data_IF_367965670942
#
_entry.id   IF_367965670942
#
_cell.length_a   1.000
_cell.length_b   1.000
_cell.length_c   1.000
_cell.angle_alpha   90.00
_cell.angle_beta   90.00
_cell.angle_gamma   90.00
#
_symmetry.space_group_name_H-M   'P 1'
#
loop_
_entity.id
_entity.type
_entity.pdbx_description
1 polymer ?
#
# COMPACT_ATOMS: atom_id res chain seq x y z
N UNK A 1 3.18 -67.43 -39.87
CA UNK A 1 3.27 -65.82 -40.37
C UNK A 1 1.60 -65.87 -41.30
N UNK A 2 1.34 -64.51 -41.19
CA UNK A 2 -0.41 -64.26 -41.34
C UNK A 2 -1.02 -64.65 -39.71
N UNK A 3 -2.28 -63.98 -39.58
CA UNK A 3 -3.02 -63.12 -39.37
C UNK A 3 -3.86 -62.79 -38.81
N UNK A 4 -4.68 -61.76 -38.04
CA UNK A 4 -4.66 -60.32 -38.18
C UNK A 4 -6.08 -60.15 -36.78
N UNK A 5 -5.62 -59.05 -36.38
CA UNK A 5 -6.75 -58.17 -35.43
C UNK A 5 -7.65 -58.39 -34.81
N UNK A 6 -8.45 -58.17 -33.61
CA UNK A 6 -9.03 -56.69 -33.20
C UNK A 6 -9.89 -56.40 -32.10
N UNK A 7 -9.91 -55.32 -31.47
CA UNK A 7 -11.06 -55.08 -30.18
C UNK A 7 -10.27 -55.83 -28.79
N UNK A 8 -10.54 -55.27 -27.76
CA UNK A 8 -11.79 -53.69 -27.39
C UNK A 8 -11.18 -52.69 -27.18
N UNK A 9 -11.77 -51.53 -27.53
CA UNK A 9 -11.00 -50.49 -27.76
C UNK A 9 -12.38 -49.36 -26.64
N UNK A 10 -12.31 -49.52 -25.29
CA UNK A 10 -13.54 -49.29 -24.75
C UNK A 10 -13.03 -49.12 -22.85
N UNK A 11 -12.05 -48.76 -22.57
CA UNK A 11 -11.21 -48.57 -20.81
C UNK A 11 -10.78 -47.72 -20.71
N UNK A 12 -9.97 -46.94 -21.81
CA UNK A 12 -9.07 -45.61 -21.40
C UNK A 12 -9.65 -44.04 -21.84
N UNK A 13 -11.16 -44.17 -22.01
CA UNK A 13 -11.57 -42.88 -22.20
C UNK A 13 -12.14 -42.01 -21.16
N UNK A 14 -12.21 -42.80 -19.80
CA UNK A 14 -12.68 -42.30 -18.36
C UNK A 14 -11.49 -42.27 -17.40
N UNK A 15 -10.66 -41.74 -17.91
CA UNK A 15 -9.30 -41.37 -16.59
C UNK A 15 -8.82 -40.06 -16.80
N UNK A 16 -9.31 -39.39 -17.70
CA UNK A 16 -8.22 -38.19 -18.42
C UNK A 16 -8.99 -37.20 -17.90
N UNK A 17 -10.21 -37.12 -17.39
CA UNK A 17 -11.18 -35.97 -17.06
C UNK A 17 -11.18 -35.92 -15.87
N UNK A 18 -11.27 -34.74 -15.04
CA UNK A 18 -11.00 -34.33 -13.14
C UNK A 18 -9.67 -34.70 -13.13
N UNK A 19 -8.71 -34.15 -13.53
CA UNK A 19 -7.41 -33.48 -12.85
C UNK A 19 -7.52 -32.23 -13.26
N UNK A 20 -8.60 -31.34 -13.06
CA UNK A 20 -9.21 -29.99 -13.47
C UNK A 20 -8.17 -28.90 -11.91
N UNK A 21 -7.01 -29.36 -12.20
CA UNK A 21 -6.26 -28.68 -11.59
C UNK A 21 -6.71 -26.66 -11.44
N UNK A 22 -7.70 -26.55 -10.20
CA UNK A 22 -8.60 -25.42 -9.82
C UNK A 22 -6.96 -24.54 -9.77
N UNK A 23 -5.99 -23.87 -10.74
CA UNK A 23 -5.59 -22.80 -10.57
C UNK A 23 -5.96 -21.95 -9.87
N UNK A 24 -6.07 -21.95 -8.47
CA UNK A 24 -6.37 -20.90 -7.75
C UNK A 24 -5.70 -19.70 -7.84
N UNK A 25 -5.99 -18.77 -8.86
CA UNK A 25 -4.73 -17.45 -8.30
C UNK A 25 -5.29 -16.70 -7.18
N UNK A 26 -4.27 -17.69 -6.19
CA UNK A 26 -4.55 -16.91 -4.83
C UNK A 26 -4.09 -15.37 -5.14
N UNK A 27 -5.39 -14.70 -5.67
CA UNK A 27 -5.18 -13.60 -5.45
C UNK A 27 -4.34 -12.51 -3.90
N UNK A 28 -3.06 -12.51 -4.05
CA UNK A 28 -2.53 -11.85 -3.27
C UNK A 28 -3.60 -10.86 -1.86
N UNK A 29 -3.14 -10.92 -0.85
CA UNK A 29 -4.07 -9.99 0.54
C UNK A 29 -3.93 -8.82 -0.02
N UNK A 30 -3.98 -7.81 0.33
CA UNK A 30 -4.15 -6.29 0.42
C UNK A 30 -3.43 -5.80 1.34
N UNK A 31 -3.40 -6.38 2.36
CA UNK A 31 -2.23 -6.12 3.84
C UNK A 31 -1.26 -7.09 4.25
N UNK A 32 -0.28 -6.76 4.45
CA UNK A 32 0.77 -7.46 4.53
C UNK A 32 0.82 -7.09 6.28
N UNK A 33 0.15 -7.79 7.02
CA UNK A 33 0.61 -7.52 8.68
C UNK A 33 1.68 -8.02 9.02
N UNK A 34 2.90 -7.47 9.52
CA UNK A 34 3.92 -8.12 10.31
C UNK A 34 3.70 -8.42 11.27
N UNK A 35 4.28 -9.81 12.41
CA UNK A 35 3.93 -10.53 13.30
C UNK A 35 5.03 -11.02 13.81
N UNK A 36 5.94 -11.18 15.38
CA UNK A 36 6.42 -11.90 15.48
C UNK A 36 6.14 -12.61 16.09
N UNK A 37 5.19 -13.03 17.28
CA UNK A 37 4.60 -13.60 18.53
C UNK A 37 2.98 -13.62 18.19
N UNK A 38 2.19 -15.13 17.83
CA UNK A 38 0.67 -14.81 17.48
C UNK A 38 0.26 -14.55 18.54
N UNK A 39 0.36 -14.44 19.51
CA UNK A 39 -0.87 -13.99 20.54
C UNK A 39 -0.43 -12.08 20.69
N UNK A 40 0.21 -11.68 19.61
CA UNK A 40 0.31 -10.35 20.15
C UNK A 40 -0.54 -9.41 18.75
N UNK A 41 -0.88 -10.33 17.61
CA UNK A 41 -1.39 -9.73 16.52
C UNK A 41 -2.74 -9.31 17.44
N UNK A 42 -2.95 -8.03 16.59
CA UNK A 42 -4.05 -7.38 16.94
C UNK A 42 -5.07 -7.67 16.43
N UNK A 43 -5.77 -8.02 17.02
CA UNK A 43 -7.47 -8.63 16.11
C UNK A 43 -8.52 -7.62 15.93
N UNK A 44 -8.45 -6.57 16.80
CA UNK A 44 -9.45 -5.09 16.50
C UNK A 44 -8.46 -4.55 14.89
N UNK A 45 -7.68 -4.44 14.53
CA UNK A 45 -6.91 -4.14 13.72
C UNK A 45 -7.17 -4.97 12.40
N UNK A 46 -6.95 -6.24 12.89
CA UNK A 46 -7.13 -7.27 11.38
C UNK A 46 -8.71 -6.80 10.94
N UNK A 47 -9.78 -6.88 12.05
CA UNK A 47 -11.02 -7.01 11.87
C UNK A 47 -11.36 -5.20 11.07
N UNK A 48 -10.38 -4.32 11.37
CA UNK A 48 -10.86 -3.08 10.56
C UNK A 48 -10.07 -2.67 9.36
N UNK A 49 -9.20 -3.51 9.21
CA UNK A 49 -9.07 -3.77 7.72
C UNK A 49 -9.81 -4.51 6.79
N UNK A 50 -10.56 -5.56 7.41
CA UNK A 50 -11.97 -6.63 6.90
C UNK A 50 -12.86 -5.74 6.69
N UNK A 51 -13.19 -4.71 7.41
CA UNK A 51 -14.42 -3.76 7.68
C UNK A 51 -13.84 -2.61 6.34
N UNK A 52 -12.87 -2.67 6.27
CA UNK A 52 -12.20 -1.59 4.81
C UNK A 52 -12.19 -2.51 3.74
N UNK A 53 -12.70 -3.79 3.03
CA UNK A 53 -12.93 -4.78 2.90
C UNK A 53 -11.17 -5.10 1.68
N UNK A 54 -10.40 -4.87 2.59
CA UNK A 54 -8.91 -5.52 2.51
C UNK A 54 -8.86 -6.65 3.23
N UNK A 55 -8.04 -7.50 2.50
CA UNK A 55 -7.66 -8.77 2.90
C UNK A 55 -6.37 -9.08 3.25
N UNK A 56 -6.44 -9.14 4.41
CA UNK A 56 -4.86 -9.50 5.36
C UNK A 56 -4.14 -10.96 5.27
N UNK A 57 -3.14 -10.67 4.85
CA UNK A 57 -2.11 -12.24 4.93
C UNK A 57 -1.30 -11.34 6.25
N UNK A 58 -1.26 -13.00 7.06
CA UNK A 58 -0.41 -12.64 8.64
C UNK A 58 0.84 -13.12 8.12
N UNK A 59 2.44 -12.44 7.92
CA UNK A 59 3.44 -12.66 7.91
C UNK A 59 4.13 -12.67 9.48
N UNK A 60 4.79 -13.87 9.49
CA UNK A 60 5.61 -14.06 10.18
C UNK A 60 7.25 -13.13 10.43
N UNK A 61 7.81 -12.72 11.41
CA UNK A 61 9.10 -12.41 11.35
C UNK A 61 10.23 -13.55 10.58
N UNK A 62 10.19 -14.59 10.60
CA UNK A 62 10.69 -15.89 10.29
C UNK A 62 10.80 -15.80 8.56
N UNK A 63 10.00 -15.24 8.06
CA UNK A 63 9.65 -15.34 6.43
C UNK A 63 9.61 -13.63 5.99
N UNK A 64 9.88 -12.70 6.68
CA UNK A 64 10.27 -11.36 6.17
C UNK A 64 11.48 -11.36 4.84
N UNK A 65 12.44 -12.24 5.06
CA UNK A 65 13.41 -12.00 3.78
C UNK A 65 13.02 -12.74 2.39
N UNK A 66 11.56 -13.98 2.81
CA UNK A 66 11.09 -14.93 1.70
C UNK A 66 9.88 -13.77 1.25
N UNK A 67 9.35 -13.27 1.79
CA UNK A 67 7.91 -12.59 1.15
C UNK A 67 8.28 -11.71 0.27
N UNK A 68 7.48 -11.29 -0.90
CA UNK A 68 7.73 -10.47 -2.13
C UNK A 68 6.18 -9.91 -1.31
N UNK A 69 6.96 -8.49 -0.95
CA UNK A 69 6.04 -7.31 -0.36
C UNK A 69 5.37 -6.84 -1.89
N UNK A 70 6.17 -6.58 -2.76
CA UNK A 70 5.34 -6.04 -3.83
C UNK A 70 3.94 -6.37 -4.28
N UNK A 71 3.43 -7.29 -4.05
CA UNK A 71 2.08 -7.88 -4.51
C UNK A 71 1.25 -7.21 -3.10
N UNK A 72 1.22 -6.70 -2.05
CA UNK A 72 0.65 -5.79 -1.29
C UNK A 72 0.17 -4.66 -1.34
N UNK A 73 -0.74 -4.02 -1.23
CA UNK A 73 -1.00 -2.62 -1.29
C UNK A 73 -0.86 -1.89 -0.23
N UNK A 74 -0.08 -2.09 0.96
CA UNK A 74 0.54 -1.61 2.08
C UNK A 74 1.00 -3.02 3.39
N UNK A 75 2.14 -2.79 3.89
CA UNK A 75 2.66 -2.96 5.20
C UNK A 75 2.16 -2.91 6.00
N UNK A 76 1.71 -3.46 7.13
CA UNK A 76 1.04 -2.96 8.65
C UNK A 76 2.30 -3.35 9.45
N UNK A 77 2.83 -2.36 10.33
CA UNK A 77 3.86 -3.17 11.23
C UNK A 77 3.05 -2.95 12.75
N UNK A 78 3.02 -4.40 13.18
CA UNK A 78 2.15 -3.49 14.15
C UNK A 78 3.25 -3.70 15.83
N UNK A 79 2.76 -3.45 17.64
CA UNK A 79 3.67 -3.50 18.57
C UNK A 79 4.48 -4.40 18.46
N UNK A 80 5.14 -5.00 17.92
CA UNK A 80 5.93 -6.02 18.53
C UNK A 80 7.55 -5.35 18.21
N UNK A 81 8.47 -6.64 19.45
CA UNK A 81 9.77 -6.56 19.55
C UNK A 81 10.11 -7.78 18.58
N UNK A 82 10.16 -7.04 17.04
CA UNK A 82 10.85 -7.84 16.12
C UNK A 82 12.34 -8.32 16.34
N UNK A 83 12.94 -9.25 16.01
CA UNK A 83 14.16 -9.83 15.90
C UNK A 83 15.29 -9.36 14.55
N UNK A 84 14.29 -8.89 13.69
CA UNK A 84 15.45 -8.92 12.50
C UNK A 84 14.32 -7.48 11.63
N UNK A 85 14.05 -6.23 12.43
CA UNK A 85 13.68 -5.18 12.56
C UNK A 85 14.09 -4.60 10.75
N UNK A 86 15.61 -4.88 10.32
CA UNK A 86 16.25 -4.39 9.14
C UNK A 86 15.45 -5.05 7.97
N UNK A 87 14.66 -6.41 8.03
CA UNK A 87 14.38 -7.31 7.19
C UNK A 87 12.84 -6.48 6.96
N UNK A 88 12.30 -5.63 7.61
CA UNK A 88 11.28 -4.89 7.18
C UNK A 88 11.56 -3.76 6.15
N UNK A 89 10.87 -3.89 5.07
CA UNK A 89 11.10 -2.95 3.90
C UNK A 89 10.16 -1.66 4.03
N UNK A 90 10.18 -0.83 4.63
CA UNK A 90 9.11 -0.11 5.53
C UNK A 90 9.79 1.47 4.16
N UNK A 91 10.80 1.39 3.84
CA UNK A 91 11.18 2.73 3.07
C UNK A 91 11.20 2.22 1.45
N UNK A 92 11.05 0.89 1.00
CA UNK A 92 10.33 0.38 -0.45
C UNK A 92 9.04 0.75 -0.40
N UNK A 93 7.96 0.41 0.26
CA UNK A 93 6.40 -0.10 0.15
C UNK A 93 5.82 0.92 1.07
N UNK A 94 4.10 0.89 0.66
CA UNK A 94 3.20 1.68 1.55
C UNK A 94 3.23 1.09 2.70
N UNK A 95 3.75 2.07 3.65
CA UNK A 95 3.59 1.35 5.25
C UNK A 95 3.09 2.50 6.11
N UNK A 96 1.88 1.23 6.94
CA UNK A 96 1.80 1.94 8.12
C UNK A 96 2.25 1.31 9.32
N UNK A 97 2.75 2.06 10.11
CA UNK A 97 3.74 1.63 11.08
C UNK A 97 3.28 2.62 12.58
N UNK A 98 3.05 0.82 13.34
CA UNK A 98 2.15 1.23 15.09
C UNK A 98 3.19 0.61 15.98
N UNK A 99 4.29 0.83 16.40
CA UNK A 99 5.26 0.29 16.47
C UNK A 99 6.39 1.04 17.38
N UNK A 100 6.38 0.73 18.70
CA UNK A 100 7.17 1.77 19.57
C UNK A 100 8.85 1.19 19.67
N UNK A 101 9.36 0.06 19.07
CA UNK A 101 10.14 -0.36 19.45
C UNK A 101 11.70 -0.82 18.75
N UNK A 102 11.29 0.06 17.19
CA UNK A 102 12.54 0.30 16.17
C UNK A 102 12.50 1.51 15.51
N UNK A 103 12.21 2.64 16.17
CA UNK A 103 12.01 4.36 15.54
C UNK A 103 13.74 4.55 14.96
N UNK A 104 14.92 3.85 15.72
CA UNK A 104 15.99 4.16 15.08
C UNK A 104 16.24 3.07 13.91
N UNK A 105 16.17 1.90 14.07
CA UNK A 105 16.36 1.08 13.05
C UNK A 105 15.56 1.31 11.24
N UNK A 106 13.80 1.88 12.01
CA UNK A 106 13.44 2.30 11.04
C UNK A 106 13.49 4.04 10.22
N UNK A 107 14.67 4.61 11.17
CA UNK A 107 14.54 5.91 10.51
C UNK A 107 13.84 6.82 10.74
N UNK A 108 12.45 6.62 11.52
CA UNK A 108 11.93 7.71 12.08
C UNK A 108 12.42 8.87 13.02
N UNK A 109 13.53 8.21 13.92
CA UNK A 109 13.84 8.72 15.06
C UNK A 109 15.44 8.69 15.05
N UNK A 110 16.12 9.15 15.90
CA UNK A 110 17.42 8.88 16.31
C UNK A 110 17.49 7.41 17.18
N UNK A 111 18.65 7.75 17.63
CA UNK A 111 18.78 6.68 19.03
C UNK A 111 18.48 6.77 20.47
N UNK A 112 17.52 7.78 20.37
CA UNK A 112 16.68 7.74 21.62
C UNK A 112 15.02 7.02 21.62
N UNK A 113 14.95 7.09 20.29
CA UNK A 113 13.86 6.49 19.84
C UNK A 113 12.50 7.06 20.01
N UNK A 114 11.35 6.43 19.96
CA UNK A 114 10.08 6.29 20.02
C UNK A 114 9.95 7.30 21.42
N UNK A 115 8.83 8.02 21.66
CA UNK A 115 8.65 8.07 23.57
C UNK A 115 7.02 7.57 23.54
N UNK A 116 7.01 7.56 24.59
CA UNK A 116 5.44 7.18 24.87
C UNK A 116 4.64 8.17 25.87
N UNK A 117 3.05 8.36 26.08
CA UNK A 117 2.79 8.74 26.79
C UNK A 117 1.53 8.17 27.65
N UNK A 118 1.78 8.17 28.91
CA UNK A 118 -0.11 7.77 29.29
C UNK A 118 -0.43 8.51 30.51
N UNK A 119 -2.00 8.44 30.58
CA UNK A 119 -2.77 9.27 31.53
C UNK A 119 -3.36 8.49 32.35
N UNK A 120 -3.66 9.29 33.79
CA UNK A 120 -5.31 8.60 34.63
C UNK A 120 -6.37 8.70 33.60
N UNK A 121 -6.71 9.91 32.92
CA UNK A 121 -7.59 9.73 32.11
C UNK A 121 -7.35 9.50 30.92
N UNK A 122 -8.50 8.88 29.63
CA UNK A 122 -8.45 8.41 28.67
C UNK A 122 -7.50 9.42 27.56
N UNK A 123 -6.63 9.02 27.19
CA UNK A 123 -6.10 9.77 26.20
C UNK A 123 -6.87 10.18 25.02
N UNK A 124 -6.05 12.01 23.98
CA UNK A 124 -6.54 12.30 23.51
C UNK A 124 -5.20 13.37 22.75
N UNK A 125 -5.74 13.17 21.53
CA UNK A 125 -4.41 14.25 20.78
C UNK A 125 -4.87 15.43 20.45
N UNK A 126 -3.71 16.25 19.92
CA UNK A 126 -3.90 17.65 19.38
C UNK A 126 -3.90 17.73 17.94
N UNK A 127 -5.29 18.25 16.64
CA UNK A 127 -5.50 17.91 15.42
C UNK A 127 -5.68 19.37 15.24
N UNK A 128 -4.89 20.48 14.55
CA UNK A 128 -5.59 21.48 14.34
C UNK A 128 -6.66 22.07 15.16
N UNK A 129 -5.85 22.76 16.36
CA UNK A 129 -6.40 22.93 17.66
C UNK A 129 -7.24 22.54 18.57
N UNK A 130 -8.03 21.03 17.20
CA UNK A 130 -9.21 20.70 17.60
C UNK A 130 -8.21 19.13 19.09
N UNK A 131 -9.22 19.04 20.37
CA UNK A 131 -8.92 18.36 20.89
C UNK A 131 -9.22 16.87 20.55
N UNK A 132 -9.04 15.26 20.16
CA UNK A 132 -9.73 14.28 20.67
C UNK A 132 -9.47 13.53 20.93
N UNK A 133 -10.69 13.15 21.82
CA UNK A 133 -10.14 12.07 22.55
C UNK A 133 -10.25 10.42 21.97
N UNK A 134 -9.17 9.55 21.64
CA UNK A 134 -8.80 8.19 21.28
C UNK A 134 -9.00 7.54 21.64
N UNK A 135 -8.82 7.01 22.90
CA UNK A 135 -8.79 5.92 24.17
C UNK A 135 -10.55 6.02 24.75
N UNK A 136 -11.23 5.07 24.61
CA UNK A 136 -12.43 5.24 25.92
C UNK A 136 -12.41 5.00 26.84
N UNK A 137 -10.91 4.56 27.83
CA UNK A 137 -10.86 4.30 29.03
C UNK A 137 -8.88 4.89 29.49
N UNK A 138 -8.91 5.21 30.54
CA UNK A 138 -7.62 5.69 30.67
C UNK A 138 -6.56 4.20 31.35
N UNK A 139 -7.09 3.54 31.37
CA UNK A 139 -5.76 2.30 31.98
C UNK A 139 -6.81 0.95 31.63
N UNK A 140 -6.15 -0.15 31.76
CA UNK A 140 -6.26 -1.32 31.35
C UNK A 140 -7.36 -2.47 32.88
N UNK A 141 -8.21 -2.88 32.67
CA UNK A 141 -9.00 -3.18 33.52
C UNK A 141 -8.59 -3.65 34.99
N UNK A 142 -7.58 -4.48 34.89
CA UNK A 142 -7.44 -5.25 35.44
C UNK A 142 -5.47 -4.81 36.48
N UNK A 143 -5.45 -3.70 36.11
CA UNK A 143 -4.53 -3.11 36.35
C UNK A 143 -4.17 -1.13 36.74
N UNK A 144 -3.53 -0.44 37.35
CA UNK A 144 -3.07 0.69 37.59
C UNK A 144 -2.30 1.31 36.42
N UNK A 145 -2.48 0.64 35.46
CA UNK A 145 -1.51 1.09 34.16
C UNK A 145 -2.41 1.89 33.42
N UNK A 146 -1.51 2.89 33.14
CA UNK A 146 -2.19 3.70 31.78
C UNK A 146 -2.13 3.17 30.44
N UNK A 147 -3.00 2.72 30.12
CA UNK A 147 -3.06 2.97 28.56
C UNK A 147 -2.20 4.04 27.53
N UNK A 148 -1.13 3.97 27.01
CA UNK A 148 -0.34 4.72 26.25
C UNK A 148 -0.42 5.08 24.86
N UNK A 149 -0.19 6.24 24.26
CA UNK A 149 0.18 6.13 23.14
C UNK A 149 1.67 6.37 23.08
N UNK A 150 2.27 6.15 21.61
CA UNK A 150 3.39 6.89 21.12
C UNK A 150 3.34 7.97 20.68
N UNK A 151 4.54 8.59 20.38
CA UNK A 151 4.91 10.10 19.76
C UNK A 151 6.08 9.92 19.09
N UNK A 152 6.44 10.76 18.07
CA UNK A 152 7.90 10.74 17.43
C UNK A 152 8.63 12.06 18.41
N UNK A 153 9.18 12.32 19.33
CA UNK A 153 9.54 13.66 19.79
C UNK A 153 9.52 14.10 18.87
N UNK A 154 9.62 15.84 18.84
CA UNK A 154 10.18 17.03 18.12
C UNK A 154 11.61 17.12 17.88
N UNK A 155 12.29 16.54 18.64
CA UNK A 155 14.02 16.93 19.19
C UNK A 155 14.95 15.72 17.82
N UNK A 156 13.59 14.67 18.32
CA UNK A 156 14.59 13.27 17.78
C UNK A 156 14.11 12.48 16.54
N UNK A 157 12.79 13.03 15.81
CA UNK A 157 12.04 12.60 14.84
C UNK A 157 12.87 13.35 13.31
N UNK A 158 12.12 12.83 12.31
CA UNK A 158 12.27 13.24 10.89
C UNK A 158 12.30 14.54 10.78
N UNK A 159 12.79 15.56 10.42
CA UNK A 159 12.25 16.79 10.63
C UNK A 159 11.15 17.27 9.14
N UNK A 160 11.65 16.56 8.55
CA UNK A 160 10.41 16.77 7.05
C UNK A 160 8.93 15.84 7.33
N UNK A 161 8.98 15.36 8.26
CA UNK A 161 7.82 14.44 8.63
C UNK A 161 6.70 15.53 9.01
N UNK A 162 5.48 15.13 8.38
CA UNK A 162 4.51 16.26 8.51
C UNK A 162 3.42 15.52 9.51
N UNK A 163 3.15 16.73 10.60
CA UNK A 163 2.86 16.32 11.69
C UNK A 163 1.51 16.35 11.62
N UNK A 164 0.19 15.46 11.75
CA UNK A 164 -1.03 14.87 11.55
C UNK A 164 -1.75 15.61 12.99
N UNK A 165 -1.73 14.70 13.72
CA UNK A 165 -1.69 14.87 15.39
C UNK A 165 -0.71 14.85 16.28
N UNK A 166 -0.78 16.03 16.99
CA UNK A 166 0.32 16.02 17.92
C UNK A 166 0.12 15.78 19.60
N UNK A 167 0.83 15.69 20.59
CA UNK A 167 0.55 15.11 21.59
C UNK A 167 -0.50 15.67 22.45
N UNK A 168 -1.32 15.33 23.33
CA UNK A 168 -1.85 16.48 24.62
C UNK A 168 -1.41 15.83 25.48
N UNK A 169 -1.29 16.63 26.34
CA UNK A 169 -1.20 16.61 28.07
C UNK A 169 -2.18 17.07 28.97
N UNK A 170 -3.24 17.75 28.46
CA UNK A 170 -4.00 18.85 29.54
C UNK A 170 -3.52 20.49 29.33
N UNK A 171 -2.65 20.76 28.74
CA UNK A 171 -1.96 21.95 28.32
C UNK A 171 -1.78 21.79 27.22
N UNK A 172 -1.05 23.33 26.79
CA UNK A 172 -0.64 24.18 25.00
C UNK A 172 0.83 23.40 24.46
N UNK A 173 1.59 22.33 25.20
CA UNK A 173 2.56 21.69 25.55
C UNK A 173 2.31 20.66 24.42
N UNK A 174 3.16 20.37 23.09
CA UNK A 174 2.92 19.76 22.26
C UNK A 174 4.96 19.33 22.20
N UNK A 175 4.98 17.91 22.81
CA UNK A 175 5.86 17.08 22.88
C UNK A 175 6.39 16.21 21.54
N UNK A 176 5.64 16.24 20.48
CA UNK A 176 6.03 15.53 19.29
C UNK A 176 4.40 15.08 18.63
N UNK A 177 5.08 14.12 17.43
CA UNK A 177 3.77 13.73 16.58
C UNK A 177 3.59 11.87 16.69
N UNK A 178 1.98 12.33 17.79
CA UNK A 178 1.46 10.89 17.48
C UNK A 178 1.02 10.37 16.52
N UNK A 179 0.66 11.08 15.65
CA UNK A 179 0.53 10.60 14.00
C UNK A 179 1.18 11.64 13.35
N UNK A 180 1.95 10.99 12.07
CA UNK A 180 3.38 11.71 11.47
C UNK A 180 3.14 10.87 10.17
N UNK A 181 2.79 11.73 8.56
CA UNK A 181 3.45 10.99 7.51
C UNK A 181 4.99 11.60 6.88
N UNK A 182 4.82 10.55 6.41
CA UNK A 182 6.79 10.78 5.20
C UNK A 182 5.88 10.97 4.10
N UNK A 183 6.17 11.22 2.79
CA UNK A 183 5.85 11.34 1.75
C UNK A 183 7.06 10.12 1.38
N UNK A 184 6.74 9.72 -0.10
CA UNK A 184 7.96 9.66 -0.86
C UNK A 184 8.89 10.60 -0.88
N UNK A 185 10.12 10.28 -1.12
CA UNK A 185 11.40 11.07 -1.04
C UNK A 185 11.63 11.79 0.11
N UNK A 186 11.20 11.54 1.06
CA UNK A 186 11.39 11.66 2.60
C UNK A 186 12.93 11.22 2.95
N UNK A 187 14.05 12.21 3.49
CA UNK A 187 15.05 10.98 4.42
C UNK A 187 14.67 10.74 5.20
N UNK A 188 15.01 9.69 5.67
CA UNK A 188 15.17 9.08 6.91
C UNK A 188 16.19 9.26 7.87
N UNK A 189 16.63 9.08 9.04
CA UNK A 189 17.55 9.81 10.39
C UNK A 189 18.65 8.66 10.12
N UNK A 190 18.33 7.63 9.12
CA UNK A 190 19.18 6.38 9.30
C UNK A 190 19.59 6.55 7.91
N UNK A 191 19.49 7.45 7.02
CA UNK A 191 20.09 7.80 5.57
C UNK A 191 19.68 7.14 4.96
N UNK A 192 18.38 6.40 4.71
CA UNK A 192 17.65 5.57 3.74
C UNK A 192 16.19 6.97 3.21
N UNK A 193 15.65 6.72 2.33
CA UNK A 193 15.20 7.58 1.46
C UNK A 193 13.40 6.87 1.01
N UNK A 194 12.67 7.01 1.48
CA UNK A 194 11.16 6.39 1.53
C UNK A 194 10.89 6.82 -0.24
N UNK A 195 10.81 5.49 -0.65
CA UNK A 195 10.15 5.04 -2.19
C UNK A 195 8.45 5.55 -2.17
N UNK A 196 7.90 5.48 -1.31
CA UNK A 196 6.88 5.55 -1.08
C UNK A 196 6.35 5.75 0.41
N UNK A 197 4.83 6.71 -0.10
CA UNK A 197 4.22 6.84 1.63
C UNK A 197 4.39 6.06 2.65
N UNK A 198 4.78 6.77 3.86
CA UNK A 198 4.64 5.95 5.15
C UNK A 198 3.79 7.14 6.05
N UNK A 199 3.05 6.42 7.71
CA UNK A 199 2.71 6.86 7.65
C UNK A 199 2.97 6.12 9.52
N UNK A 200 3.40 6.85 10.31
CA UNK A 200 3.84 6.59 11.67
C UNK A 200 2.11 6.77 12.33
N UNK A 201 1.77 5.93 13.38
CA UNK A 201 0.75 6.06 14.12
C UNK A 201 0.78 5.17 15.60
N UNK A 202 0.83 6.46 16.80
CA UNK A 202 1.41 6.30 17.95
C UNK A 202 -0.14 5.57 18.82
N UNK A 203 -1.16 5.52 18.35
CA UNK A 203 -2.31 5.02 19.10
C UNK A 203 -2.83 3.50 18.93
N UNK A 204 -2.17 2.93 20.15
CA UNK A 204 -1.39 1.52 19.58
C UNK A 204 -2.82 0.73 19.83
N UNK A 205 -3.28 0.28 21.33
CA UNK A 205 -4.20 -0.31 21.57
C UNK A 205 -6.12 -0.45 21.39
N UNK A 206 -5.93 -0.99 20.00
CA UNK A 206 -7.38 -0.96 19.20
C UNK A 206 -8.34 -0.93 19.93
N UNK A 207 -8.24 -2.10 20.98
CA UNK A 207 -9.75 -2.08 21.95
C UNK A 207 -10.45 -0.91 22.40
N UNK A 208 -9.62 -0.55 23.03
CA UNK A 208 -10.21 0.90 23.48
C UNK A 208 -10.42 2.03 22.32
N UNK A 209 -10.04 1.78 21.30
CA UNK A 209 -10.32 3.34 20.38
C UNK A 209 -11.75 4.04 20.65
N UNK A 210 -11.91 4.67 20.38
CA UNK A 210 -12.94 5.87 19.75
C UNK A 210 -13.27 5.74 18.08
N UNK A 211 -14.40 6.29 17.92
CA UNK A 211 -14.69 5.91 16.65
C UNK A 211 -13.83 7.60 15.80
N UNK A 212 -13.10 8.02 16.71
CA UNK A 212 -12.23 9.39 15.81
C UNK A 212 -10.85 8.42 15.67
N UNK A 213 -10.54 7.74 17.02
CA UNK A 213 -9.35 7.19 17.12
C UNK A 213 -9.69 6.01 15.28
N UNK A 214 -10.72 5.47 15.24
CA UNK A 214 -10.44 4.47 13.91
C UNK A 214 -10.59 5.25 13.00
N UNK A 215 -11.08 6.64 12.85
CA UNK A 215 -11.08 7.61 11.59
C UNK A 215 -10.04 8.02 11.15
N UNK A 216 -8.88 8.57 12.46
CA UNK A 216 -7.77 9.03 12.16
C UNK A 216 -6.84 7.44 11.67
N UNK A 217 -7.04 6.07 12.01
CA UNK A 217 -6.15 5.13 11.44
C UNK A 217 -6.96 5.29 9.89
N UNK A 218 -7.72 5.27 9.77
CA UNK A 218 -8.15 5.22 8.32
C UNK A 218 -7.56 6.39 7.80
N UNK A 219 -7.77 7.63 7.95
CA UNK A 219 -6.93 8.01 6.76
C UNK A 219 -5.20 8.07 6.57
N UNK A 220 -5.01 7.37 8.02
CA UNK A 220 -3.05 7.16 8.25
C UNK A 220 -3.33 6.21 6.99
N UNK A 221 -4.13 4.94 6.89
CA UNK A 221 -4.12 3.74 5.78
C UNK A 221 -4.10 4.68 4.30
N UNK A 222 -5.38 5.41 4.16
CA UNK A 222 -5.89 6.18 3.46
C UNK A 222 -4.66 6.84 2.09
N UNK A 223 -4.12 7.15 3.07
CA UNK A 223 -2.58 8.07 3.01
C UNK A 223 -1.54 7.77 2.11
N UNK A 224 -1.42 6.30 2.84
CA UNK A 224 -0.54 5.36 2.02
C UNK A 224 -0.54 5.06 0.96
N UNK A 225 -1.87 4.26 1.12
CA UNK A 225 -2.60 3.10 -0.25
C UNK A 225 -3.26 4.04 -0.82
N UNK A 226 -3.67 4.96 -1.37
CA UNK A 226 -4.00 5.63 -1.62
C UNK A 226 -2.84 6.16 -3.47
N UNK A 227 -3.24 5.67 -4.30
CA UNK A 227 -2.29 6.02 -5.87
C UNK A 227 -2.52 6.23 -6.79
N UNK A 228 -3.57 7.15 -6.70
CA UNK A 228 -3.98 7.86 -7.71
C UNK A 228 -5.63 8.87 -7.11
N UNK A 229 -6.02 10.00 -7.41
CA UNK A 229 -7.05 10.90 -7.18
C UNK A 229 -7.29 11.21 -9.12
N UNK A 230 -7.02 11.24 -9.87
CA UNK A 230 -6.70 11.93 -11.13
C UNK A 230 -5.71 10.94 -12.29
N UNK A 231 -6.07 11.10 -13.22
CA UNK A 231 -5.76 10.35 -14.20
C UNK A 231 -4.06 10.99 -14.54
N UNK A 232 -3.97 12.32 -14.35
CA UNK A 232 -2.78 13.28 -14.54
C UNK A 232 -1.57 12.40 -13.36
N UNK A 233 -2.02 11.59 -12.50
CA UNK A 233 -1.19 10.97 -11.27
C UNK A 233 -0.61 9.90 -11.57
N UNK A 234 -1.26 9.42 -12.95
CA UNK A 234 -0.73 8.13 -13.50
C UNK A 234 -0.10 8.69 -14.81
N UNK A 235 0.38 9.95 -14.76
CA UNK A 235 1.17 10.34 -15.91
C UNK A 235 2.83 9.43 -15.81
N UNK A 236 2.92 8.20 -16.74
CA UNK A 236 4.04 7.80 -16.86
C UNK A 236 5.05 8.38 -17.88
N UNK A 237 4.78 9.13 -18.71
CA UNK A 237 5.78 10.05 -19.61
C UNK A 237 6.10 9.46 -20.80
N UNK A 238 4.69 8.64 -21.21
CA UNK A 238 4.76 7.55 -22.54
C UNK A 238 3.95 8.66 -23.57
N UNK A 239 4.16 9.28 -24.17
CA UNK A 239 3.14 9.94 -24.91
C UNK A 239 2.15 9.00 -26.18
N UNK A 240 2.47 7.21 -25.93
CA UNK A 240 1.85 5.91 -26.58
C UNK A 240 1.11 5.31 -25.97
N UNK A 241 0.93 5.85 -24.56
CA UNK A 241 -0.28 5.13 -23.31
C UNK A 241 -1.36 6.03 -22.99
N UNK A 242 -2.40 5.89 -23.16
CA UNK A 242 -3.80 6.49 -22.65
C UNK A 242 -3.51 6.18 -21.44
N UNK A 243 -3.29 7.16 -20.07
CA UNK A 243 -3.00 7.12 -18.53
C UNK A 243 -4.46 6.94 -17.79
N UNK A 244 -5.17 6.44 -17.08
CA UNK A 244 -5.98 6.29 -16.19
C UNK A 244 -5.80 5.71 -14.81
N UNK A 245 -6.54 7.13 -13.99
CA UNK A 245 -6.70 6.39 -12.47
C UNK A 245 -7.86 5.73 -12.70
N UNK A 246 -8.06 4.33 -12.26
CA UNK A 246 -9.36 3.03 -11.68
C UNK A 246 -9.33 3.44 -10.78
N UNK A 247 -10.74 3.38 -9.79
CA UNK A 247 -11.25 3.99 -8.75
C UNK A 247 -10.48 5.17 -7.93
N UNK A 248 -10.39 6.34 -8.51
CA UNK A 248 -9.80 7.29 -7.86
C UNK A 248 -10.19 7.72 -6.76
N UNK A 249 -8.99 8.13 -6.24
CA UNK A 249 -9.32 9.05 -4.49
C UNK A 249 -9.75 7.78 -3.46
N UNK A 250 -9.83 6.41 -3.74
CA UNK A 250 -10.23 5.08 -3.12
C UNK A 250 -8.86 4.13 -3.04
N UNK A 251 -8.68 3.39 -1.75
CA UNK A 251 -7.57 2.62 -1.55
C UNK A 251 -7.41 1.33 -2.01
N UNK A 252 -8.21 1.45 -3.00
CA UNK A 252 -8.81 0.41 -4.32
C UNK A 252 -8.10 1.21 -5.34
N UNK A 253 -7.60 1.77 -5.75
CA UNK A 253 -7.40 2.90 -6.41
C UNK A 253 -5.89 1.96 -7.18
N UNK A 254 -5.50 2.84 -8.60
CA UNK A 254 -4.31 1.64 -9.43
C UNK A 254 -4.44 2.63 -10.97
N UNK A 255 -3.15 2.85 -11.40
CA UNK A 255 -3.22 3.42 -12.89
C UNK A 255 -2.87 2.18 -13.93
N UNK A 256 -3.48 2.75 -15.03
CA UNK A 256 -3.82 1.75 -16.34
C UNK A 256 -3.24 2.52 -17.21
N UNK A 257 -2.69 1.80 -18.44
CA UNK A 257 -1.72 2.51 -19.04
C UNK A 257 -2.42 1.59 -20.75
N UNK A 258 -3.19 2.17 -21.08
CA UNK A 258 -3.59 1.54 -22.59
C UNK A 258 -2.59 2.15 -23.50
N UNK A 259 -2.47 1.27 -24.69
CA UNK A 259 -1.40 1.44 -25.81
C UNK A 259 -2.30 2.57 -26.61
N UNK A 260 -1.10 3.20 -27.25
CA UNK A 260 -1.59 3.78 -28.39
C UNK A 260 -1.08 3.59 -29.73
N UNK A 261 -1.79 3.42 -30.86
CA UNK A 261 -1.05 3.00 -31.82
C UNK A 261 0.03 4.21 -32.70
N UNK A 262 -0.90 5.05 -32.39
CA UNK A 262 -0.16 6.65 -33.52
C UNK A 262 -0.87 7.92 -33.13
N UNK A 263 0.13 8.91 -32.89
CA UNK A 263 -0.20 10.04 -32.47
C UNK A 263 -0.40 11.12 -33.70
N UNK A 264 0.10 10.38 -34.85
CA UNK A 264 0.21 11.74 -36.14
C UNK A 264 0.56 10.29 -37.14
N UNK A 265 -0.10 11.12 -38.48
CA UNK A 265 0.32 10.00 -39.38
C UNK A 265 1.91 9.80 -40.07
N UNK A 266 2.82 10.65 -39.36
CA UNK A 266 3.91 9.79 -40.02
C UNK A 266 4.44 8.32 -39.19
N UNK A 267 3.35 8.01 -37.84
CA UNK A 267 3.81 6.55 -37.00
C UNK A 267 3.12 5.75 -37.86
N UNK A 268 2.35 6.04 -38.89
CA UNK A 268 2.07 5.07 -39.88
C UNK A 268 2.50 4.65 -41.27
N UNK A 269 4.04 4.83 -41.00
CA UNK A 269 4.78 5.52 -42.36
C UNK A 269 5.01 3.72 -42.63
N UNK A 270 4.42 2.94 -43.96
CA UNK A 270 4.77 1.61 -44.09
C UNK A 270 5.88 1.45 -45.20
N UNK A 271 6.26 3.03 -45.57
CA UNK A 271 7.97 2.95 -46.60
C UNK A 271 7.12 2.85 -47.72
N UNK A 272 5.78 2.86 -48.35
CA UNK A 272 5.83 2.43 -49.91
C UNK A 272 4.84 4.07 -50.18
N UNK A 273 5.87 4.39 -51.12
CA UNK A 273 5.63 5.34 -51.54
C UNK A 273 4.11 5.84 -52.70
N UNK A 274 3.46 4.48 -52.88
CA UNK A 274 2.59 4.45 -53.38
C UNK A 274 1.19 4.37 -52.83
N UNK A 275 1.15 4.54 -50.75
CA UNK A 275 0.36 4.85 -50.10
C UNK A 275 0.27 5.99 -49.57
N UNK A 276 -0.70 6.70 -48.94
CA UNK A 276 -1.42 8.03 -48.12
C UNK A 276 -1.58 7.06 -46.90
N UNK A 277 -0.15 7.17 -46.31
CA UNK A 277 -0.66 6.77 -44.86
C UNK A 277 -1.20 7.70 -43.95
N UNK A 278 -2.17 7.59 -43.26
CA UNK A 278 -3.01 7.96 -41.84
C UNK A 278 -3.02 7.37 -40.86
N UNK A 279 -2.77 8.05 -39.71
CA UNK A 279 -3.68 7.74 -38.34
C UNK A 279 -4.42 8.25 -38.20
N UNK A 280 -5.65 7.25 -38.08
CA UNK A 280 -7.11 7.09 -37.73
C UNK A 280 -7.42 7.30 -36.53
N UNK A 281 -7.84 8.28 -35.76
CA UNK A 281 -8.10 8.73 -34.02
C UNK A 281 -6.81 8.79 -33.42
N UNK A 282 -6.05 9.63 -34.18
CA UNK A 282 -4.73 9.51 -33.35
C UNK A 282 -4.82 9.99 -31.59
N UNK A 283 -3.70 9.99 -31.44
CA UNK A 283 -3.88 9.97 -29.81
C UNK A 283 -4.86 9.42 -28.57
N UNK A 284 -5.76 8.31 -29.67
CA UNK A 284 -6.85 7.61 -28.94
C UNK A 284 -6.31 5.91 -28.73
N UNK A 285 -6.89 4.95 -27.42
CA UNK A 285 -6.66 3.75 -27.48
C UNK A 285 -7.20 3.42 -28.72
N UNK A 286 -8.44 3.67 -29.53
CA UNK A 286 -9.32 3.51 -30.88
C UNK A 286 -8.09 3.87 -31.77
N UNK A 287 -6.81 4.26 -31.97
CA UNK A 287 -6.06 4.67 -33.18
C UNK A 287 -5.60 3.36 -33.64
N UNK A 288 -5.53 3.85 -34.96
CA UNK A 288 -5.05 2.28 -35.74
C UNK A 288 -4.48 3.12 -36.99
N UNK A 289 -3.68 2.82 -38.20
CA UNK A 289 -2.91 3.11 -39.08
C UNK A 289 -4.18 2.60 -40.29
N UNK A 290 -4.35 3.74 -41.52
CA UNK A 290 -5.11 3.22 -42.82
C UNK A 290 -3.61 3.95 -43.64
N UNK A 291 -3.76 2.96 -44.93
CA UNK A 291 -2.92 3.01 -46.11
C UNK A 291 -3.87 3.57 -47.05
N UNK A 292 -3.70 4.09 -47.84
CA UNK A 292 -4.65 4.39 -49.28
C UNK A 292 -3.73 4.53 -50.66
N UNK A 293 -3.94 3.69 -51.24
CA UNK A 293 -3.35 3.81 -52.66
C UNK A 293 -3.76 5.04 -53.36
N UNK A 294 -2.32 5.65 -53.92
CA UNK A 294 -2.16 6.77 -54.81
C UNK A 294 -2.25 6.22 -56.04
N UNK A 295 -3.51 6.28 -56.60
CA UNK A 295 -3.33 6.06 -58.15
C UNK A 295 -2.92 6.82 -59.06
N UNK A 296 -2.55 7.97 -59.42
CA UNK A 296 -1.76 8.90 -59.96
C UNK A 296 -0.46 9.62 -59.04
N UNK A 297 0.43 9.40 -59.71
CA UNK A 297 1.96 10.27 -59.67
C UNK A 297 1.64 11.87 -60.25
N UNK A 298 1.42 13.20 -59.85
CA UNK A 298 1.78 13.67 -60.96
C UNK A 298 3.52 13.99 -60.67
N UNK A 299 4.05 14.18 -62.09
CA UNK A 299 5.37 14.45 -62.30
C UNK A 299 5.30 15.98 -62.90
#
# INVERSE_FOLDING_TARGET
MKKRKSCILWKFIFFIIILGVLIHNVSAADVAYLYNKKFRIDNGIVKFFNEMNLSVDLINEKNFSKTDFSKYRLIFVGDERFSKPKDIPIDRYPTVIMNYNHGPVFGLTDRDGISKLGRTEPMSVRKNNTIIQVYTKAMYDFKRVAIPYYYLANGDKVPTMIKVAGTYSGNSYDLGDVISYAKAGTHLINGKTTKKNLCFFGIVESEYWTDEAKKLFKDCINYVSVVCYENKDCDDKNPYTFDKCINPGTIKSFCTYENITCIKDSDCDDNNVSTEDKCVNPGTVDSYCKHYEIKCFKN
#
